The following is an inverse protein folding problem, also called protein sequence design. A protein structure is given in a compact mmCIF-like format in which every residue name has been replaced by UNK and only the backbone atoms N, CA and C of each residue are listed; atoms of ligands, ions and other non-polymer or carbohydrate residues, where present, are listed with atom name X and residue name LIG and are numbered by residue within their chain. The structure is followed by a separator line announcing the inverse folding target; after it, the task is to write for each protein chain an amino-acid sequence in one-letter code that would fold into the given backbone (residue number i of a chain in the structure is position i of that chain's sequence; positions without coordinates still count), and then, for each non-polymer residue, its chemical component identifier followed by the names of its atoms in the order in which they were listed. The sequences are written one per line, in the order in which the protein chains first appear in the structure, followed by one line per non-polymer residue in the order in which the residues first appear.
data_IF_090966884066
#
_entry.id   IF_090966884066
#
_cell.length_a   1.000
_cell.length_b   1.000
_cell.length_c   1.000
_cell.angle_alpha   90.00
_cell.angle_beta   90.00
_cell.angle_gamma   90.00
#
_symmetry.space_group_name_H-M   'P 1'
#
loop_
_entity.id
_entity.type
_entity.pdbx_description
1 polymer ?
#
# COMPACT_ATOMS: atom_id res chain seq x y z
N UNK A 1 3.32 -11.43 20.62
CA UNK A 1 1.94 -11.40 20.17
C UNK A 1 2.03 -12.98 19.08
N UNK A 2 0.76 -13.43 18.78
CA UNK A 2 0.44 -14.75 18.01
C UNK A 2 0.07 -14.59 16.27
N UNK A 3 0.74 -15.21 15.59
CA UNK A 3 1.18 -15.06 14.15
C UNK A 3 -0.11 -15.29 14.25
N UNK A 4 -1.27 -14.37 13.50
CA UNK A 4 -2.41 -14.81 12.50
C UNK A 4 -2.22 -15.33 11.48
N UNK A 5 -3.11 -16.70 11.15
CA UNK A 5 -3.30 -17.51 9.96
C UNK A 5 -4.45 -17.73 9.38
N UNK A 6 -5.11 -16.27 9.26
CA UNK A 6 -6.71 -16.49 8.71
C UNK A 6 -6.79 -17.22 7.42
N UNK A 7 -8.06 -17.25 7.15
CA UNK A 7 -8.69 -16.82 5.32
C UNK A 7 -8.50 -15.76 4.46
N UNK A 8 -8.51 -14.61 5.53
CA UNK A 8 -8.48 -13.00 4.99
C UNK A 8 -7.85 -12.60 5.89
N UNK A 9 -7.78 -12.35 7.06
CA UNK A 9 -6.89 -11.93 8.19
C UNK A 9 -5.48 -12.65 8.15
N UNK A 10 -4.08 -12.26 8.33
CA UNK A 10 -2.94 -12.79 8.18
C UNK A 10 -1.84 -12.32 9.13
N UNK A 11 -0.78 -12.41 9.41
CA UNK A 11 0.50 -11.71 9.71
C UNK A 11 1.47 -12.21 8.73
N UNK A 12 1.73 -11.21 7.63
CA UNK A 12 2.31 -11.38 6.47
C UNK A 12 4.23 -11.51 6.90
N UNK A 13 4.66 -11.85 5.95
CA UNK A 13 6.43 -12.11 5.87
C UNK A 13 7.48 -11.79 5.17
N UNK A 14 8.58 -12.33 5.37
CA UNK A 14 9.34 -11.22 4.73
C UNK A 14 9.46 -9.49 4.40
N UNK A 15 9.29 -9.38 3.08
CA UNK A 15 9.39 -8.01 2.76
C UNK A 15 7.98 -7.61 2.50
N UNK A 16 6.53 -8.16 3.02
CA UNK A 16 5.39 -8.07 3.37
C UNK A 16 5.24 -7.22 4.65
N UNK A 17 6.18 -7.58 5.19
CA UNK A 17 6.26 -7.17 6.96
C UNK A 17 6.42 -6.12 6.85
N UNK A 18 7.22 -5.69 6.23
CA UNK A 18 7.73 -4.05 6.54
C UNK A 18 6.66 -2.94 6.29
N UNK A 19 5.42 -3.83 5.79
CA UNK A 19 4.38 -2.76 5.63
C UNK A 19 3.71 -2.62 7.02
N UNK A 20 3.23 -3.60 7.70
CA UNK A 20 2.80 -4.23 8.57
C UNK A 20 2.58 -5.29 9.01
N UNK A 21 2.03 -5.44 10.37
CA UNK A 21 2.09 -6.46 11.06
C UNK A 21 0.84 -7.26 10.47
N UNK A 22 0.03 -7.16 10.57
CA UNK A 22 -1.28 -7.51 10.08
C UNK A 22 -1.75 -7.41 8.84
N UNK A 23 -2.54 -8.19 7.95
CA UNK A 23 -3.15 -7.70 6.32
C UNK A 23 -4.29 -8.57 6.54
N UNK A 24 -5.06 -8.47 5.41
CA UNK A 24 -5.91 -8.53 5.00
C UNK A 24 -6.53 -8.81 3.36
N UNK A 25 -6.20 -10.07 3.11
CA UNK A 25 -6.52 -10.38 1.37
C UNK A 25 -7.95 -11.19 1.09
N UNK A 26 -8.41 -10.35 0.69
CA UNK A 26 -9.89 -11.23 0.13
C UNK A 26 -9.55 -11.60 -1.28
N UNK A 27 -8.92 -10.99 -2.28
CA UNK A 27 -8.64 -11.22 -3.58
C UNK A 27 -7.07 -11.83 -4.18
N UNK A 28 -7.02 -12.50 -5.14
CA UNK A 28 -5.87 -12.94 -6.02
C UNK A 28 -5.70 -12.28 -7.34
N UNK A 29 -5.29 -12.15 -7.78
CA UNK A 29 -4.93 -11.15 -9.21
C UNK A 29 -5.17 -9.96 -9.01
N UNK A 30 -4.86 -9.06 -10.07
CA UNK A 30 -4.63 -8.06 -9.85
C UNK A 30 -5.00 -7.35 -11.80
N UNK A 31 -5.75 -6.37 -11.84
CA UNK A 31 -5.73 -5.47 -13.42
C UNK A 31 -4.81 -4.94 -13.52
N UNK A 32 -3.88 -4.56 -12.57
CA UNK A 32 -2.98 -2.78 -13.11
C UNK A 32 -1.90 -2.94 -14.09
N UNK A 33 -1.24 -4.70 -14.11
CA UNK A 33 -0.65 -4.94 -15.14
C UNK A 33 0.46 -4.68 -15.02
N UNK A 34 1.47 -4.56 -13.87
CA UNK A 34 2.33 -3.82 -13.64
C UNK A 34 3.76 -5.10 -14.00
N UNK A 35 4.43 -4.31 -15.06
CA UNK A 35 5.54 -5.16 -15.47
C UNK A 35 6.71 -6.23 -14.39
N UNK A 36 7.07 -5.40 -13.29
CA UNK A 36 7.61 -5.73 -11.94
C UNK A 36 7.01 -6.27 -11.18
N UNK A 37 5.47 -6.78 -11.07
CA UNK A 37 4.63 -7.25 -10.44
C UNK A 37 5.41 -8.52 -9.76
N UNK A 38 5.70 -8.74 -8.69
CA UNK A 38 5.63 -9.91 -7.77
C UNK A 38 4.75 -11.28 -7.86
N UNK A 39 3.52 -10.42 -7.63
CA UNK A 39 2.43 -11.60 -7.97
C UNK A 39 2.45 -12.41 -9.33
N UNK A 40 3.17 -12.38 -10.46
CA UNK A 40 3.26 -12.76 -11.70
C UNK A 40 4.83 -13.62 -12.03
N UNK A 41 5.35 -13.66 -10.65
CA UNK A 41 6.85 -14.48 -10.30
C UNK A 41 7.14 -15.36 -9.93
N UNK A 42 7.70 -16.53 -10.38
CA UNK A 42 7.51 -17.13 -9.39
C UNK A 42 6.87 -18.43 -9.24
N UNK A 43 6.70 -19.44 -8.15
CA UNK A 43 5.93 -20.68 -8.10
C UNK A 43 4.45 -19.88 -7.83
N UNK A 44 4.44 -18.86 -6.68
CA UNK A 44 3.60 -18.18 -6.36
C UNK A 44 2.08 -17.96 -7.40
N UNK A 45 2.87 -17.17 -8.51
CA UNK A 45 2.36 -16.82 -9.82
C UNK A 45 1.43 -17.66 -10.36
N UNK A 46 0.96 -19.05 -10.38
CA UNK A 46 0.32 -20.24 -10.66
C UNK A 46 -1.49 -19.78 -9.50
N UNK A 47 -0.88 -19.39 -8.67
CA UNK A 47 -2.04 -19.20 -7.51
C UNK A 47 -2.14 -17.69 -7.43
N UNK A 48 -1.51 -17.03 -7.33
CA UNK A 48 -2.11 -15.24 -7.47
C UNK A 48 -1.34 -14.48 -8.17
N UNK A 49 -1.24 -14.93 -9.45
CA UNK A 49 -0.82 -13.74 -10.25
C UNK A 49 -2.01 -13.83 -11.56
N UNK A 50 -2.76 -14.30 -11.08
CA UNK A 50 -3.83 -13.40 -12.55
C UNK A 50 -4.35 -12.17 -12.93
N UNK A 51 -4.65 -11.78 -14.61
CA UNK A 51 -4.67 -10.96 -14.26
C UNK A 51 -5.83 -9.90 -14.56
N UNK A 52 -6.94 -10.67 -13.24
CA UNK A 52 -8.14 -10.10 -13.25
C UNK A 52 -8.00 -10.30 -11.52
N UNK A 53 -8.69 -9.75 -10.27
CA UNK A 53 -9.07 -9.96 -9.56
C UNK A 53 -9.55 -11.01 -9.27
N UNK A 54 -9.97 -12.28 -8.15
CA UNK A 54 -10.74 -13.29 -8.38
C UNK A 54 -10.98 -13.39 -6.62
N UNK A 55 -12.00 -13.69 -6.46
CA UNK A 55 -12.22 -13.98 -4.87
C UNK A 55 -11.52 -14.80 -4.76
N UNK A 56 -11.50 -15.04 -3.31
CA UNK A 56 -10.23 -16.46 -2.82
C UNK A 56 -11.26 -17.49 -2.80
N UNK A 57 -11.08 -18.44 -3.38
CA UNK A 57 -11.91 -20.21 -3.42
C UNK A 57 -12.31 -19.89 -1.85
N UNK A 58 -11.96 -20.00 -0.99
CA UNK A 58 -11.87 -20.02 0.22
C UNK A 58 -13.06 -19.24 0.82
N UNK A 59 -13.52 -18.00 0.32
CA UNK A 59 -14.45 -17.52 0.46
C UNK A 59 -15.93 -17.85 -0.48
N UNK A 60 -15.89 -18.25 -1.10
CA UNK A 60 -16.62 -18.80 -2.19
C UNK A 60 -17.80 -17.40 -2.47
N UNK A 61 -18.19 -16.75 -1.62
CA UNK A 61 -19.20 -15.70 -2.33
C UNK A 61 -18.75 -14.42 -1.41
N UNK A 62 -19.29 -13.45 -1.98
CA UNK A 62 -19.32 -11.84 -1.45
C UNK A 62 -19.80 -11.89 -0.30
N UNK A 63 -20.87 -12.43 0.19
CA UNK A 63 -21.53 -12.04 1.77
C UNK A 63 -20.95 -13.26 2.86
N UNK A 64 -20.45 -14.36 2.57
CA UNK A 64 -19.27 -15.08 3.44
C UNK A 64 -18.41 -14.65 3.61
N UNK A 65 -17.82 -14.29 2.48
CA UNK A 65 -16.10 -13.45 2.79
C UNK A 65 -16.08 -11.83 3.96
N UNK A 66 -17.23 -11.58 4.22
CA UNK A 66 -17.63 -10.23 4.83
C UNK A 66 -17.57 -10.94 6.55
N UNK A 67 -18.55 -12.07 6.29
CA UNK A 67 -18.74 -13.03 7.58
C UNK A 67 -17.33 -13.12 8.36
N UNK A 68 -17.04 -13.98 7.31
CA UNK A 68 -15.17 -14.41 7.79
C UNK A 68 -14.25 -13.31 8.60
N UNK A 69 -14.52 -12.20 7.46
CA UNK A 69 -13.56 -11.41 7.67
C UNK A 69 -14.10 -10.81 9.15
N UNK A 70 -15.29 -10.65 9.63
CA UNK A 70 -15.71 -9.85 10.79
C UNK A 70 -15.50 -11.11 11.90
N UNK A 71 -15.62 -12.28 11.71
CA UNK A 71 -15.20 -13.08 12.69
C UNK A 71 -13.99 -13.25 12.90
N UNK A 72 -13.12 -13.08 12.13
CA UNK A 72 -11.75 -13.27 12.08
C UNK A 72 -10.94 -11.85 13.07
N UNK A 73 -11.75 -10.72 12.61
CA UNK A 73 -11.40 -9.56 13.78
C UNK A 73 -11.55 -9.53 14.89
N UNK A 74 -12.61 -10.24 14.88
CA UNK A 74 -12.92 -10.50 16.21
C UNK A 74 -12.48 -11.30 17.19
N UNK A 75 -11.94 -12.67 16.37
CA UNK A 75 -11.13 -13.55 17.47
C UNK A 75 -9.97 -12.62 17.81
N UNK A 76 -9.39 -11.61 16.87
CA UNK A 76 -8.08 -10.86 16.99
C UNK A 76 -8.06 -9.76 17.25
N UNK A 77 -9.12 -9.06 17.93
CA UNK A 77 -9.60 -7.77 18.14
C UNK A 77 -8.66 -6.81 18.70
N UNK A 78 -8.34 -7.20 20.05
CA UNK A 78 -6.99 -6.73 20.99
C UNK A 78 -6.09 -6.26 20.22
N UNK A 79 -5.52 -7.14 19.37
CA UNK A 79 -4.11 -7.37 18.58
C UNK A 79 -3.86 -6.16 17.95
N UNK A 80 -5.87 -6.64 17.13
CA UNK A 80 -5.46 -5.81 15.55
C UNK A 80 -5.83 -4.18 16.02
N UNK A 81 -6.47 -4.07 17.13
CA UNK A 81 -6.64 -2.21 18.02
C UNK A 81 -5.31 -1.80 18.05
N UNK A 82 -4.11 -2.94 18.27
CA UNK A 82 -2.89 -1.92 18.40
C UNK A 82 -2.48 -1.91 17.36
N UNK A 83 -1.91 -3.17 16.29
CA UNK A 83 -1.45 -3.14 15.42
C UNK A 83 -1.99 -2.57 14.07
N UNK A 84 -3.31 -2.83 14.01
CA UNK A 84 -4.24 -2.36 12.43
C UNK A 84 -4.08 -3.68 11.29
N UNK A 85 -4.82 -3.13 10.07
CA UNK A 85 -4.81 -3.88 9.25
C UNK A 85 -4.34 -3.46 7.71
N UNK A 86 -3.33 -4.38 7.21
CA UNK A 86 -3.15 -3.51 5.53
C UNK A 86 -3.54 -3.99 4.76
N UNK A 87 -4.73 -3.65 3.90
CA UNK A 87 -5.20 -3.88 2.14
C UNK A 87 -4.52 -2.98 0.93
N UNK A 88 -3.94 -4.13 0.58
CA UNK A 88 -3.66 -5.56 0.32
C UNK A 88 -2.59 -6.04 -0.14
N UNK A 89 -2.31 -6.94 -0.28
CA UNK A 89 -0.74 -7.49 -0.88
C UNK A 89 -0.72 -8.51 -1.81
N UNK A 90 -1.93 -9.13 -2.21
CA UNK A 90 -2.28 -9.88 -3.27
C UNK A 90 -3.31 -9.57 -4.28
N UNK A 91 -3.86 -8.42 -4.35
CA UNK A 91 -4.28 -7.21 -5.02
C UNK A 91 -4.24 -5.71 -5.09
N UNK A 92 -4.88 -5.07 -6.09
CA UNK A 92 -5.27 -3.63 -5.22
C UNK A 92 -6.31 -3.39 -5.40
N UNK A 93 -6.68 -3.36 -3.87
CA UNK A 93 -8.19 -3.21 -2.86
C UNK A 93 -8.76 -2.46 -2.89
N UNK A 94 -8.37 -1.27 -3.76
CA UNK A 94 -9.65 -0.03 -4.64
C UNK A 94 -9.90 -0.15 -6.38
N UNK A 95 -9.27 -1.66 -6.88
CA UNK A 95 -10.14 -1.34 -8.42
C UNK A 95 -11.52 -1.52 -8.09
N UNK A 96 -12.26 -1.17 -9.94
CA UNK A 96 -13.97 -1.11 -9.33
C UNK A 96 -14.43 -2.87 -9.10
N UNK A 97 -13.26 -3.71 -9.26
CA UNK A 97 -13.88 -4.81 -8.92
C UNK A 97 -13.59 -5.25 -7.49
N UNK A 98 -12.85 -4.76 -6.73
CA UNK A 98 -12.22 -5.16 -5.23
C UNK A 98 -12.84 -4.11 -4.21
N UNK A 99 -13.07 -2.84 -4.38
CA UNK A 99 -13.36 -2.06 -3.67
C UNK A 99 -14.63 -2.05 -2.60
N UNK A 100 -15.91 -2.60 -3.57
CA UNK A 100 -16.68 -2.88 -2.78
C UNK A 100 -16.53 -3.13 -1.30
N UNK A 101 -15.57 -4.67 -1.31
CA UNK A 101 -15.70 -6.03 -0.18
C UNK A 101 -14.65 -4.65 0.74
N UNK A 102 -13.63 -4.18 -0.07
CA UNK A 102 -12.60 -3.69 1.18
C UNK A 102 -13.21 -2.20 1.49
N UNK A 103 -14.52 -1.52 0.92
CA UNK A 103 -14.98 -0.56 2.03
C UNK A 103 -15.76 -1.13 2.98
N UNK A 104 -16.69 -2.16 2.56
CA UNK A 104 -17.25 -2.52 4.20
C UNK A 104 -16.68 -3.09 4.89
N UNK A 105 -15.24 -3.83 4.76
CA UNK A 105 -14.28 -4.45 5.57
C UNK A 105 -13.76 -2.98 6.33
N UNK A 106 -13.37 -1.88 5.37
CA UNK A 106 -13.05 -1.15 6.50
C UNK A 106 -14.37 -0.13 6.93
N UNK A 107 -15.52 -0.54 6.96
CA UNK A 107 -16.60 -0.08 8.02
C UNK A 107 -16.36 -1.37 9.38
N UNK A 108 -16.41 -2.49 8.83
CA UNK A 108 -15.99 -3.17 10.40
C UNK A 108 -14.93 -2.87 11.24
N UNK A 109 -13.78 -2.77 10.45
CA UNK A 109 -12.55 -2.32 11.20
C UNK A 109 -12.76 -0.83 12.12
N UNK A 110 -13.99 -0.05 11.50
CA UNK A 110 -13.77 1.53 12.48
C UNK A 110 -15.33 0.95 13.39
N UNK A 111 -16.20 0.67 13.26
CA UNK A 111 -17.19 -0.23 14.13
C UNK A 111 -16.24 -1.05 15.63
N UNK A 112 -15.01 -1.66 15.08
CA UNK A 112 -14.16 -2.40 16.12
C UNK A 112 -12.74 -1.51 16.44
N UNK A 113 -12.87 -0.46 16.22
CA UNK A 113 -11.33 0.33 16.61
C UNK A 113 -10.40 -0.11 16.15
N UNK A 114 -10.29 -0.76 14.69
CA UNK A 114 -9.16 -1.16 14.13
C UNK A 114 -8.73 -0.39 13.53
N UNK A 115 -7.56 0.11 13.31
CA UNK A 115 -6.95 1.16 12.43
C UNK A 115 -6.53 0.37 10.96
N UNK A 116 -6.62 1.24 10.04
CA UNK A 116 -6.18 0.46 8.51
C UNK A 116 -5.32 1.39 7.74
N UNK A 117 -4.38 0.92 6.96
CA UNK A 117 -3.39 1.27 5.91
C UNK A 117 -4.35 0.45 4.73
N UNK A 118 -4.45 1.30 3.63
CA UNK A 118 -4.95 1.23 2.25
C UNK A 118 -3.98 2.05 1.28
N UNK A 119 -3.43 0.90 0.47
CA UNK A 119 -2.30 0.90 -0.71
C UNK A 119 -2.41 0.69 -2.06
N UNK A 120 -3.11 1.62 -2.98
CA UNK A 120 -3.46 1.31 -4.15
C UNK A 120 -3.02 2.28 -5.24
N UNK A 121 -2.70 1.47 -6.80
CA UNK A 121 -2.76 2.62 -7.60
C UNK A 121 -3.68 3.05 -8.39
N UNK A 122 -5.17 3.30 -7.76
CA UNK A 122 -6.23 2.90 -8.67
C UNK A 122 -6.66 4.68 -7.91
N UNK A 123 -6.56 5.56 -8.58
CA UNK A 123 -6.67 7.25 -7.95
C UNK A 123 -8.22 7.42 -7.92
N UNK A 124 -8.81 6.74 -8.99
CA UNK A 124 -10.46 6.94 -8.46
C UNK A 124 -11.08 6.29 -7.48
N UNK A 125 -10.41 4.80 -7.54
CA UNK A 125 -10.30 4.19 -6.03
C UNK A 125 -10.22 4.90 -5.00
N UNK A 126 -9.34 5.16 -4.52
CA UNK A 126 -8.98 6.36 -3.45
C UNK A 126 -9.85 7.42 -3.48
N UNK A 127 -10.07 8.24 -4.29
CA UNK A 127 -11.62 9.15 -4.31
C UNK A 127 -12.46 8.50 -3.71
N UNK A 128 -12.94 7.83 -4.59
CA UNK A 128 -14.13 6.84 -3.84
C UNK A 128 -14.50 6.65 -2.55
N UNK A 129 -13.01 5.94 -1.95
CA UNK A 129 -13.22 5.81 -0.58
C UNK A 129 -12.89 6.84 0.19
N UNK A 130 -12.71 7.94 -0.22
CA UNK A 130 -12.68 9.80 0.73
C UNK A 130 -13.93 10.13 0.84
N UNK A 131 -14.52 9.45 -0.38
CA UNK A 131 -16.16 10.11 -0.23
C UNK A 131 -17.17 9.22 0.62
N UNK A 132 -16.56 7.96 0.21
CA UNK A 132 -17.72 6.98 1.33
C UNK A 132 -16.93 7.44 3.04
N UNK A 133 -15.88 7.68 3.28
CA UNK A 133 -15.61 8.05 4.39
C UNK A 133 -16.15 9.19 5.15
N UNK A 134 -15.99 10.48 4.32
CA UNK A 134 -16.97 11.76 4.49
C UNK A 134 -17.75 11.32 4.46
N UNK A 135 -18.78 10.72 4.19
CA UNK A 135 -20.37 10.28 4.04
C UNK A 135 -20.81 9.50 5.46
N UNK A 136 -19.70 8.79 5.62
CA UNK A 136 -19.94 7.74 6.96
C UNK A 136 -19.82 8.86 8.24
N UNK A 137 -20.88 8.99 8.85
CA UNK A 137 -21.02 9.58 9.99
C UNK A 137 -20.75 8.69 11.42
N UNK A 138 -19.39 9.53 11.97
CA UNK A 138 -18.78 8.87 13.02
C UNK A 138 -18.01 8.31 12.83
N UNK A 139 -17.54 7.93 11.57
CA UNK A 139 -16.34 7.28 11.42
C UNK A 139 -14.51 8.44 11.63
N UNK A 140 -13.92 7.58 12.29
CA UNK A 140 -12.53 8.23 12.90
C UNK A 140 -12.10 8.06 11.94
N UNK A 141 -11.36 8.99 10.75
CA UNK A 141 -10.39 9.17 9.85
C UNK A 141 -9.45 9.00 9.82
N UNK A 142 -9.05 10.13 11.05
CA UNK A 142 -7.28 9.73 11.77
C UNK A 142 -6.99 8.15 11.40
N UNK A 143 -7.69 7.30 11.86
CA UNK A 143 -7.13 5.86 11.56
C UNK A 143 -7.47 4.88 10.63
N UNK A 144 -7.75 5.74 9.57
CA UNK A 144 -7.36 5.20 7.81
C UNK A 144 -6.83 5.76 7.41
N UNK A 145 -5.43 5.45 7.42
CA UNK A 145 -4.50 5.90 6.69
C UNK A 145 -4.31 5.11 5.13
N UNK A 146 -3.97 6.38 4.03
CA UNK A 146 -4.34 6.04 2.59
C UNK A 146 -3.05 6.32 1.87
N UNK A 147 -2.81 5.60 1.00
CA UNK A 147 -1.13 5.31 0.29
C UNK A 147 -1.28 4.99 -0.90
N UNK A 148 -0.59 5.27 -1.67
CA UNK A 148 -0.17 5.28 -3.12
C UNK A 148 0.84 5.06 -3.28
N UNK A 149 1.21 3.89 -4.55
CA UNK A 149 2.53 3.36 -5.01
C UNK A 149 2.81 4.53 -5.75
N UNK A 150 4.56 5.15 -5.96
CA UNK A 150 4.62 6.45 -6.38
C UNK A 150 6.04 5.68 -7.26
N UNK A 151 6.43 5.29 -8.65
CA UNK A 151 7.27 4.48 -9.36
C UNK A 151 7.99 5.67 -10.27
N UNK A 152 7.15 6.30 -10.34
CA UNK A 152 7.67 7.57 -11.76
C UNK A 152 7.82 6.91 -12.80
N UNK A 153 7.31 5.74 -12.88
CA UNK A 153 7.69 4.73 -14.40
C UNK A 153 6.15 4.22 -14.71
N UNK A 154 5.33 5.16 -15.31
CA UNK A 154 3.92 4.94 -15.67
C UNK A 154 3.52 3.81 -17.23
N UNK A 155 4.88 3.79 -17.73
CA UNK A 155 5.18 2.92 -18.78
C UNK A 155 5.22 1.45 -17.83
N UNK A 156 5.56 1.23 -17.05
CA UNK A 156 5.72 0.22 -16.50
C UNK A 156 4.37 -0.49 -15.63
N UNK A 157 3.39 0.14 -15.47
CA UNK A 157 2.22 0.23 -14.90
C UNK A 157 0.81 0.58 -15.59
N UNK A 158 0.54 -0.13 -16.75
CA UNK A 158 -0.27 -0.03 -18.36
C UNK A 158 -1.68 0.60 -17.40
N UNK A 159 -2.23 -0.46 -16.88
CA UNK A 159 -3.64 -0.09 -16.37
C UNK A 159 -3.71 0.35 -14.49
N UNK A 160 -2.59 0.82 -14.52
CA UNK A 160 -2.82 1.34 -13.32
C UNK A 160 -3.32 2.89 -13.33
N UNK A 161 -3.41 3.94 -12.49
CA UNK A 161 -3.75 5.50 -12.71
C UNK A 161 -2.19 6.16 -12.93
N UNK A 162 -1.96 7.06 -13.61
CA UNK A 162 -0.37 7.84 -13.85
C UNK A 162 -0.12 8.28 -12.11
N UNK A 163 1.11 8.40 -12.12
CA UNK A 163 2.04 8.58 -10.66
C UNK A 163 0.92 10.36 -10.34
N UNK A 164 1.07 11.03 -12.09
CA UNK A 164 0.35 12.17 -11.25
C UNK A 164 -0.38 12.38 -10.58
N UNK A 165 -1.85 11.68 -11.02
CA UNK A 165 -3.60 11.31 -10.57
C UNK A 165 -3.08 10.72 -9.05
N UNK A 166 -2.35 9.79 -9.32
CA UNK A 166 -2.09 9.24 -7.56
C UNK A 166 -1.60 10.11 -6.74
N UNK A 167 -0.68 11.59 -6.72
CA UNK A 167 -0.05 12.17 -5.92
C UNK A 167 -1.19 13.04 -5.48
N UNK A 168 -2.27 13.51 -6.51
CA UNK A 168 -3.31 14.29 -6.73
C UNK A 168 -4.30 13.68 -5.36
N UNK A 169 -4.34 12.44 -5.57
CA UNK A 169 -5.35 11.87 -4.51
C UNK A 169 -4.49 11.57 -3.29
N UNK A 170 -3.62 11.58 -2.87
CA UNK A 170 -2.66 11.92 -1.79
C UNK A 170 -2.59 13.22 -1.24
N UNK A 171 -2.99 14.18 -2.30
CA UNK A 171 -3.03 15.68 -1.57
C UNK A 171 -4.64 16.06 -1.25
N UNK A 172 -5.42 15.56 -2.26
CA UNK A 172 -6.68 15.60 -1.40
C UNK A 172 -7.27 14.72 -0.16
N UNK A 173 -6.46 13.80 0.29
CA UNK A 173 -6.86 12.89 1.36
C UNK A 173 -6.21 13.34 2.34
N UNK A 174 -5.24 13.87 2.14
CA UNK A 174 -4.44 15.00 3.35
C UNK A 174 -5.29 16.08 3.65
N UNK A 175 -5.43 16.93 2.61
CA UNK A 175 -6.39 17.95 2.73
C UNK A 175 -8.27 17.46 3.60
N UNK A 176 -8.25 16.12 3.79
CA UNK A 176 -9.49 15.57 4.17
C UNK A 176 -9.21 15.49 5.41
N UNK A 177 -7.87 15.09 6.00
CA UNK A 177 -6.95 15.07 7.23
C UNK A 177 -7.03 13.64 7.39
N UNK A 178 -6.77 12.85 6.25
CA UNK A 178 -6.46 11.57 6.48
C UNK A 178 -4.98 11.55 6.56
N UNK A 179 -4.54 10.64 7.58
CA UNK A 179 -3.22 10.09 7.16
C UNK A 179 -3.07 9.60 6.20
N UNK A 180 -1.68 9.85 5.45
CA UNK A 180 -0.98 9.33 4.35
C UNK A 180 0.08 8.90 4.30
N UNK A 181 0.27 8.09 3.40
CA UNK A 181 1.56 7.25 2.77
C UNK A 181 2.45 7.38 1.40
N UNK A 182 3.42 6.97 0.84
CA UNK A 182 3.64 6.82 -0.60
C UNK A 182 4.68 5.76 -0.17
N UNK A 183 4.52 4.32 -0.55
CA UNK A 183 5.18 3.54 -1.28
C UNK A 183 6.20 3.65 -2.39
N UNK A 184 7.06 3.78 -2.32
CA UNK A 184 8.23 4.73 -3.23
C UNK A 184 9.22 2.95 -3.74
N UNK A 185 8.27 2.25 -4.36
CA UNK A 185 8.63 0.83 -4.43
C UNK A 185 7.59 0.34 -5.47
N UNK A 186 8.20 -0.32 -6.73
CA UNK A 186 9.44 -0.85 -6.63
C UNK A 186 10.39 0.58 -7.64
N UNK A 187 12.12 0.66 -6.87
CA UNK A 187 12.62 1.92 -7.81
C UNK A 187 13.31 0.60 -9.08
N UNK A 188 13.02 0.70 -10.38
CA UNK A 188 13.99 0.08 -11.33
C UNK A 188 15.06 0.60 -11.01
N UNK A 189 16.28 -0.64 -11.54
CA UNK A 189 17.47 0.38 -12.34
C UNK A 189 18.04 1.48 -12.92
N UNK A 190 18.84 2.35 -12.10
CA UNK A 190 18.66 3.72 -13.67
C UNK A 190 17.59 4.95 -13.83
N UNK A 191 16.14 4.48 -12.61
CA UNK A 191 15.40 5.26 -12.50
C UNK A 191 14.84 6.03 -10.93
N UNK A 192 16.35 5.75 -10.46
CA UNK A 192 16.52 7.39 -9.30
C UNK A 192 15.82 8.52 -9.86
N UNK A 193 16.43 9.38 -10.90
CA UNK A 193 15.66 10.32 -10.95
C UNK A 193 13.96 10.32 -10.83
N UNK A 194 14.28 9.92 -11.35
CA UNK A 194 12.13 9.39 -11.28
C UNK A 194 11.73 9.26 -9.96
N UNK A 195 12.36 8.47 -9.40
CA UNK A 195 11.92 8.13 -7.74
C UNK A 195 12.09 9.17 -7.21
N UNK A 196 13.09 10.53 -6.89
CA UNK A 196 13.14 11.46 -6.48
C UNK A 196 12.32 12.31 -6.74
N UNK A 197 11.76 12.47 -8.05
CA UNK A 197 10.76 13.65 -8.96
C UNK A 197 9.45 13.11 -8.22
N UNK A 198 9.14 12.00 -8.01
CA UNK A 198 7.63 11.67 -7.79
C UNK A 198 7.56 11.56 -5.83
N UNK A 199 8.60 11.72 -5.32
CA UNK A 199 9.24 11.81 -3.56
C UNK A 199 8.91 13.51 -3.61
N UNK A 200 9.69 14.27 -4.48
CA UNK A 200 9.64 15.50 -4.62
C UNK A 200 8.50 16.30 -4.65
N UNK A 201 7.43 15.96 -5.55
CA UNK A 201 5.63 16.72 -6.28
C UNK A 201 5.35 15.87 -4.72
N UNK A 202 5.05 14.90 -4.30
CA UNK A 202 4.57 14.48 -3.51
C UNK A 202 4.89 14.65 -1.79
N UNK A 203 5.83 15.21 -1.50
CA UNK A 203 6.29 15.58 -0.14
C UNK A 203 5.32 16.77 0.48
N UNK A 204 4.91 17.52 0.23
CA UNK A 204 3.92 18.49 1.06
C UNK A 204 2.65 17.35 1.29
N UNK A 205 2.51 16.39 1.14
CA UNK A 205 1.17 15.67 0.87
C UNK A 205 1.07 14.09 1.72
N UNK A 206 2.82 13.70 2.09
CA UNK A 206 2.57 12.34 2.31
C UNK A 206 3.01 12.60 3.95
N UNK A 207 2.98 11.68 5.12
CA UNK A 207 3.23 12.13 6.38
C UNK A 207 4.55 10.52 6.55
N UNK A 208 4.64 9.83 5.79
CA UNK A 208 5.52 8.26 5.40
C UNK A 208 5.74 7.94 4.17
N UNK A 209 7.04 8.10 3.82
CA UNK A 209 7.69 7.55 2.54
C UNK A 209 8.31 6.25 2.88
N UNK A 210 8.01 5.19 1.82
CA UNK A 210 8.29 3.89 2.27
C UNK A 210 9.44 3.45 1.09
N UNK A 211 10.61 3.84 0.92
CA UNK A 211 11.32 3.47 -0.69
C UNK A 211 11.92 2.53 -0.45
N UNK A 212 12.12 1.52 -1.62
CA UNK A 212 12.52 0.36 -1.76
C UNK A 212 13.06 0.02 -2.96
N UNK A 213 13.70 -1.10 -3.54
CA UNK A 213 14.63 -1.33 -4.67
C UNK A 213 14.13 -2.42 -5.23
N UNK A 214 13.66 -2.21 -6.63
CA UNK A 214 12.99 -4.18 -7.05
C UNK A 214 13.92 -4.73 -6.87
N UNK A 215 13.32 -5.85 -6.65
CA UNK A 215 13.61 -7.10 -6.09
C UNK A 215 13.74 -7.99 -7.67
N UNK A 216 15.39 -8.93 -7.76
CA UNK A 216 16.10 -9.60 -8.21
C UNK A 216 17.00 -8.74 -9.16
N UNK A 217 17.06 -7.32 -8.95
CA UNK A 217 17.92 -6.27 -9.69
C UNK A 217 18.80 -5.87 -9.07
N UNK A 218 19.89 -5.69 -9.79
CA UNK A 218 21.22 -5.39 -9.28
C UNK A 218 21.36 -4.13 -9.56
N UNK A 219 22.06 -3.26 -7.90
CA UNK A 219 22.09 -2.01 -8.20
C UNK A 219 23.98 -1.97 -7.73
N UNK A 220 24.27 -0.75 -7.73
CA UNK A 220 25.68 -0.31 -7.41
C UNK A 220 25.42 0.63 -6.29
N UNK A 221 26.59 0.35 -5.39
CA UNK A 221 26.79 1.18 -3.87
C UNK A 221 26.90 2.86 -4.32
N UNK A 222 27.53 2.76 -5.24
CA UNK A 222 27.09 4.51 -5.79
C UNK A 222 25.84 5.07 -5.66
N UNK A 223 24.70 4.27 -6.86
CA UNK A 223 23.94 4.83 -7.05
C UNK A 223 22.44 4.75 -6.15
N UNK A 224 23.00 4.04 -5.66
CA UNK A 224 22.11 3.99 -4.14
C UNK A 224 22.40 5.07 -3.33
N UNK A 225 23.40 4.64 -2.99
CA UNK A 225 23.97 6.42 -2.00
C UNK A 225 23.98 7.67 -2.74
N UNK A 226 24.24 7.92 -3.84
CA UNK A 226 24.15 9.31 -4.21
C UNK A 226 22.40 9.46 -4.64
N UNK A 227 20.95 8.82 -4.29
CA UNK A 227 20.20 8.69 -4.16
C UNK A 227 19.72 9.14 -3.05
N UNK A 228 20.36 8.12 -2.06
CA UNK A 228 20.36 8.44 -0.43
C UNK A 228 20.47 10.21 0.07
N UNK A 229 21.58 10.38 -0.67
CA UNK A 229 22.41 11.55 -0.06
C UNK A 229 21.40 12.68 -0.89
N UNK A 230 20.76 12.80 -2.25
CA UNK A 230 20.03 13.63 -2.98
C UNK A 230 18.85 13.79 -2.11
N UNK A 231 18.11 12.50 -1.57
CA UNK A 231 16.63 12.76 -0.62
C UNK A 231 17.39 13.61 0.73
N UNK A 232 18.26 13.02 1.16
CA UNK A 232 18.76 13.58 2.61
C UNK A 232 18.81 15.22 2.81
N UNK A 233 19.40 15.35 1.44
CA UNK A 233 19.33 17.29 1.38
C UNK A 233 18.18 17.43 0.99
N UNK A 234 17.39 16.96 0.37
CA UNK A 234 15.92 17.69 0.13
C UNK A 234 15.57 17.65 1.61
N UNK A 235 15.55 16.49 2.55
CA UNK A 235 14.56 16.77 3.66
C UNK A 235 15.03 18.13 4.40
N UNK A 236 16.61 18.36 4.64
CA UNK A 236 17.23 19.32 5.44
C UNK A 236 16.83 20.67 4.64
N UNK A 237 16.82 21.05 3.34
CA UNK A 237 15.98 22.15 3.09
C UNK A 237 14.74 22.50 2.91
N UNK A 238 14.17 21.56 3.31
CA UNK A 238 12.35 21.66 3.77
C UNK A 238 11.99 20.66 4.89
N UNK A 239 12.49 21.68 6.15
CA UNK A 239 12.31 21.48 7.49
C UNK A 239 10.79 21.59 7.60
N UNK A 240 9.83 22.20 7.55
CA UNK A 240 8.71 22.64 7.88
C UNK A 240 7.56 21.58 7.58
N UNK A 241 7.92 20.56 6.86
CA UNK A 241 7.00 19.96 6.70
C UNK A 241 7.91 18.02 6.49
N UNK A 242 8.34 17.82 7.90
CA UNK A 242 9.25 16.64 7.61
C UNK A 242 8.20 15.30 7.79
N UNK A 243 8.34 14.59 6.36
CA UNK A 243 7.64 13.14 6.82
C UNK A 243 8.55 12.73 7.08
N UNK A 244 7.84 11.50 7.70
CA UNK A 244 8.96 10.50 7.99
C UNK A 244 9.72 9.38 7.06
N UNK A 245 10.90 9.09 6.99
CA UNK A 245 11.52 8.31 6.37
C UNK A 245 11.26 6.84 6.62
N UNK A 246 11.10 5.78 5.79
CA UNK A 246 11.35 4.63 6.16
C UNK A 246 12.16 3.77 4.89
N UNK A 247 13.53 3.48 4.89
CA UNK A 247 14.64 2.49 3.95
C UNK A 247 13.97 1.39 3.98
N UNK A 248 14.00 0.79 3.17
CA UNK A 248 13.81 -0.65 3.31
C UNK A 248 14.83 -1.99 3.58
N UNK A 249 14.48 -2.66 3.45
CA UNK A 249 15.68 -3.87 3.94
C UNK A 249 16.97 -3.71 2.18
N UNK A 250 16.31 -3.92 1.16
CA UNK A 250 16.36 -4.24 -0.19
C UNK A 250 17.33 -2.67 -0.21
N UNK A 251 16.81 -1.40 0.07
CA UNK A 251 17.72 -0.13 -0.20
C UNK A 251 18.38 -0.33 0.90
N UNK A 252 18.62 -0.60 2.30
CA UNK A 252 19.77 -0.37 2.95
C UNK A 252 20.66 -1.27 2.54
N UNK A 253 20.76 -2.60 2.49
CA UNK A 253 21.41 -3.67 2.01
C UNK A 253 22.28 -3.21 0.99
N UNK A 254 21.70 -2.45 -0.36
CA UNK A 254 22.45 -2.30 -1.59
C UNK A 254 23.35 -1.24 -1.21
N UNK A 255 23.05 0.10 -0.62
CA UNK A 255 23.51 1.45 -0.41
C UNK A 255 24.68 1.25 0.86
N UNK A 256 24.27 0.48 1.49
CA UNK A 256 25.31 0.04 3.34
C UNK A 256 25.05 1.13 3.70
N UNK A 257 23.86 2.03 4.29
CA UNK A 257 22.97 3.23 5.46
C UNK A 257 22.92 2.12 6.49
#
# INVERSE_FOLDING_TARGET
MGTINGRVIYSPKGKAAEYAENAANFYVGCSNGCTYCYLRKGIGAKILGGNRPELKKTLREYPYAIDIFTNELLKHKEELQKTGLFFSFTTDPLLPETQRLTRQAIGVCQRHNVPVKVLSKCAEGINILIDFVEASAGWDKTRIAIGSTLTGCDELEPNASPNRMRINTLARAKRHGFPTFASVEPIPPGMFDRAFSVIALSYPFVDLFKIGLQSGCRYTKKETLGFYNDVAEYWEAHPHTTPRLYWKESFVKASGI
#
